data_IF_029700418682
#
_entry.id   IF_029700418682
#
_cell.length_a   1.000
_cell.length_b   1.000
_cell.length_c   1.000
_cell.angle_alpha   90.00
_cell.angle_beta   90.00
_cell.angle_gamma   90.00
#
_symmetry.space_group_name_H-M   'P 1'
#
loop_
_entity.id
_entity.type
_entity.pdbx_description
1 polymer ?
#
# COMPACT_ATOMS: atom_id res chain seq x y z
N UNK A 1 -34.11 28.98 -12.37
CA UNK A 1 -32.65 28.89 -12.77
C UNK A 1 -31.61 30.32 -11.92
N UNK A 2 -31.35 29.88 -10.96
CA UNK A 2 -30.57 30.49 -9.96
C UNK A 2 -28.86 30.37 -10.48
N UNK A 3 -28.42 31.60 -11.15
CA UNK A 3 -26.82 31.40 -11.79
C UNK A 3 -25.94 31.59 -10.73
N UNK A 4 -24.85 30.63 -10.54
CA UNK A 4 -23.81 30.57 -10.23
C UNK A 4 -22.65 31.28 -10.25
N UNK A 5 -22.54 32.73 -10.14
CA UNK A 5 -21.47 33.49 -10.47
C UNK A 5 -20.42 32.95 -9.81
N UNK A 6 -19.08 32.12 -10.27
CA UNK A 6 -17.95 32.10 -9.54
C UNK A 6 -17.05 33.11 -9.42
N UNK A 7 -16.55 33.93 -8.91
CA UNK A 7 -15.97 34.81 -8.36
C UNK A 7 -14.44 35.21 -9.15
N UNK A 8 -14.27 36.38 -9.81
CA UNK A 8 -12.96 36.24 -11.17
C UNK A 8 -12.02 36.81 -10.34
N UNK A 9 -11.92 37.60 -9.46
CA UNK A 9 -10.62 38.26 -8.90
C UNK A 9 -10.17 37.66 -7.51
N UNK A 10 -8.92 37.35 -7.45
CA UNK A 10 -7.87 36.83 -6.53
C UNK A 10 -8.02 38.21 -5.63
N UNK A 11 -8.08 39.25 -5.87
CA UNK A 11 -7.79 40.17 -4.99
C UNK A 11 -9.20 40.55 -4.00
N UNK A 12 -10.38 39.98 -3.90
CA UNK A 12 -11.51 40.18 -3.45
C UNK A 12 -11.82 38.63 -2.85
N UNK A 13 -10.75 38.00 -2.30
CA UNK A 13 -11.11 37.04 -1.60
C UNK A 13 -10.32 37.84 0.00
N UNK A 14 -11.25 37.87 0.98
CA UNK A 14 -10.97 38.63 2.18
C UNK A 14 -9.59 37.31 2.71
N UNK A 15 -8.95 38.23 3.43
CA UNK A 15 -8.11 37.46 4.19
C UNK A 15 -8.77 36.81 5.03
N UNK A 16 -7.73 35.61 5.01
CA UNK A 16 -9.15 34.61 6.42
C UNK A 16 -8.70 35.00 7.65
N UNK A 17 -9.33 34.99 8.73
CA UNK A 17 -9.15 35.10 10.29
C UNK A 17 -8.41 34.31 10.67
N UNK A 18 -7.50 34.42 12.13
CA UNK A 18 -7.30 33.47 12.68
C UNK A 18 -7.56 32.28 13.01
N UNK A 19 -9.32 32.37 13.49
CA UNK A 19 -10.58 31.41 13.94
C UNK A 19 -10.61 30.51 12.80
N UNK A 20 -10.86 31.09 11.13
CA UNK A 20 -10.70 30.80 9.77
C UNK A 20 -9.81 29.62 9.83
N UNK A 21 -8.44 30.27 9.78
CA UNK A 21 -7.30 29.72 9.46
C UNK A 21 -7.43 28.36 10.25
N UNK A 22 -7.74 28.54 11.51
CA UNK A 22 -7.41 26.89 12.73
C UNK A 22 -8.78 26.31 12.07
N UNK A 23 -10.27 26.42 11.46
CA UNK A 23 -11.26 25.45 11.18
C UNK A 23 -10.79 25.16 10.26
N UNK A 24 -10.10 25.62 8.98
CA UNK A 24 -9.88 25.37 7.65
C UNK A 24 -8.55 23.89 8.17
N UNK A 25 -7.59 24.69 8.92
CA UNK A 25 -6.82 23.55 9.08
C UNK A 25 -7.08 22.74 9.51
N UNK A 26 -7.98 22.47 10.82
CA UNK A 26 -8.96 21.57 11.22
C UNK A 26 -9.44 20.10 10.44
N UNK A 27 -10.36 21.30 9.56
CA UNK A 27 -10.98 20.39 8.18
C UNK A 27 -10.17 19.80 7.28
N UNK A 28 -9.20 20.46 7.17
CA UNK A 28 -7.92 19.77 6.36
C UNK A 28 -7.10 18.51 6.43
N UNK A 29 -6.91 18.61 7.80
CA UNK A 29 -6.53 17.32 8.53
C UNK A 29 -7.09 16.62 8.49
N UNK A 30 -8.26 16.61 8.94
CA UNK A 30 -9.03 15.80 8.99
C UNK A 30 -9.46 14.71 8.07
N UNK A 31 -9.68 15.72 6.85
CA UNK A 31 -10.02 15.36 5.47
C UNK A 31 -8.88 14.24 5.37
N UNK A 32 -7.49 14.60 5.24
CA UNK A 32 -6.06 13.87 4.86
C UNK A 32 -5.99 12.62 5.88
N UNK A 33 -6.31 12.53 6.94
CA UNK A 33 -6.24 11.12 8.14
C UNK A 33 -7.65 10.28 7.33
N UNK A 34 -8.55 10.63 7.04
CA UNK A 34 -9.77 10.19 6.47
C UNK A 34 -9.43 9.19 5.00
N UNK A 35 -8.69 10.08 4.14
CA UNK A 35 -8.05 9.62 2.84
C UNK A 35 -7.01 8.77 3.41
N UNK A 36 -6.21 8.70 4.63
CA UNK A 36 -5.05 7.51 4.83
C UNK A 36 -5.84 6.35 5.08
N UNK A 37 -6.88 6.54 5.83
CA UNK A 37 -7.74 5.29 6.63
C UNK A 37 -8.25 4.49 5.59
N UNK A 38 -8.73 5.21 4.27
CA UNK A 38 -9.61 4.42 2.96
C UNK A 38 -8.08 4.03 2.39
N UNK A 39 -7.06 4.41 2.27
CA UNK A 39 -6.05 3.53 1.62
C UNK A 39 -6.04 2.49 2.36
N UNK A 40 -5.64 2.65 3.73
CA UNK A 40 -5.86 1.32 4.32
C UNK A 40 -6.21 -0.01 4.52
N UNK A 41 -7.91 0.52 4.36
CA UNK A 41 -8.74 -0.21 4.26
C UNK A 41 -8.92 -0.84 3.19
N UNK A 42 -8.48 -0.08 2.04
CA UNK A 42 -8.33 -0.79 0.53
C UNK A 42 -7.34 -1.38 0.54
N UNK A 43 -5.96 -1.69 0.75
CA UNK A 43 -4.54 -2.52 1.29
C UNK A 43 -4.92 -3.40 1.68
N UNK A 44 -5.96 -3.19 3.12
CA UNK A 44 -6.94 -4.77 4.05
C UNK A 44 -7.57 -5.61 3.08
N UNK A 45 -8.19 -4.70 2.17
CA UNK A 45 -8.94 -5.56 1.11
C UNK A 45 -8.39 -6.41 0.04
N UNK A 46 -6.68 -6.20 -0.11
CA UNK A 46 -6.16 -6.86 -1.10
C UNK A 46 -5.65 -7.76 -0.57
N UNK A 47 -4.56 -7.61 0.67
CA UNK A 47 -3.44 -8.26 1.23
C UNK A 47 -4.41 -9.90 1.61
N UNK A 48 -4.08 -10.74 1.85
CA UNK A 48 -4.56 -12.07 1.79
C UNK A 48 -4.44 -12.28 3.81
N UNK A 49 -5.46 -12.27 4.09
CA UNK A 49 -6.03 -12.92 5.76
C UNK A 49 -5.33 -11.37 6.47
N UNK A 50 -5.60 -10.06 6.00
CA UNK A 50 -5.63 -8.94 6.10
C UNK A 50 -7.11 -8.09 6.64
N UNK A 51 -8.11 -8.79 5.91
CA UNK A 51 -9.46 -8.00 5.51
C UNK A 51 -9.90 -7.88 7.21
N UNK A 52 -10.71 -6.77 7.08
CA UNK A 52 -11.37 -5.47 8.46
C UNK A 52 -9.94 -5.22 8.87
N UNK A 53 -8.62 -5.66 9.41
CA UNK A 53 -7.42 -5.11 9.71
C UNK A 53 -6.60 -3.49 9.38
N UNK A 54 -7.40 -3.26 8.48
CA UNK A 54 -7.31 -1.55 8.37
C UNK A 54 -6.93 -0.54 9.43
N UNK A 55 -7.28 -0.81 10.49
CA UNK A 55 -6.41 0.22 11.86
C UNK A 55 -5.56 -0.82 12.47
N UNK A 56 -5.05 -1.75 11.92
CA UNK A 56 -3.44 -2.26 12.47
C UNK A 56 -2.83 -1.80 11.39
N UNK A 57 -2.31 -0.42 10.96
CA UNK A 57 -1.12 0.07 10.05
C UNK A 57 0.08 -0.44 9.73
N UNK A 58 0.75 -0.92 10.71
CA UNK A 58 1.90 -1.68 10.65
C UNK A 58 1.62 -3.17 10.45
N UNK A 59 0.90 -3.96 11.17
CA UNK A 59 0.68 -4.87 10.70
C UNK A 59 -0.09 -4.85 9.25
N UNK A 60 -0.63 -4.30 8.79
CA UNK A 60 -1.03 -4.07 7.46
C UNK A 60 0.16 -3.71 6.63
N UNK A 61 0.61 -2.90 6.93
CA UNK A 61 2.00 -2.77 5.70
C UNK A 61 3.23 -3.38 5.52
N UNK A 62 3.48 -4.07 6.76
CA UNK A 62 4.20 -5.68 6.90
C UNK A 62 3.70 -6.37 6.27
N UNK A 63 2.51 -6.98 6.06
CA UNK A 63 2.06 -8.01 5.52
C UNK A 63 2.06 -7.66 3.81
N UNK A 64 1.65 -6.41 3.31
CA UNK A 64 1.62 -5.82 2.13
C UNK A 64 2.86 -6.24 1.69
N UNK A 65 4.16 -5.44 2.63
CA UNK A 65 5.51 -5.85 2.17
C UNK A 65 6.10 -7.30 1.70
N UNK A 66 5.48 -8.52 2.14
CA UNK A 66 5.52 -9.86 2.05
C UNK A 66 5.02 -10.13 1.00
N UNK A 67 3.81 -9.73 1.11
CA UNK A 67 2.59 -9.96 -0.02
C UNK A 67 3.09 -9.70 -1.30
N UNK A 68 3.65 -8.53 -1.36
CA UNK A 68 4.53 -7.81 -2.79
C UNK A 68 5.38 -8.94 -3.72
N UNK A 69 6.32 -8.85 -1.89
CA UNK A 69 7.62 -10.16 -2.08
C UNK A 69 7.38 -11.03 -3.01
N UNK A 70 5.92 -12.23 -2.32
CA UNK A 70 5.60 -13.13 -2.88
C UNK A 70 5.18 -13.15 -4.50
N UNK A 71 4.69 -11.83 -4.87
CA UNK A 71 3.85 -11.79 -6.07
C UNK A 71 5.15 -11.79 -7.22
N UNK A 72 5.91 -10.95 -6.40
CA UNK A 72 7.63 -11.10 -7.39
C UNK A 72 7.92 -12.34 -7.59
N UNK A 73 7.89 -13.33 -7.02
CA UNK A 73 8.39 -14.50 -7.00
C UNK A 73 7.68 -15.27 -7.71
N UNK A 74 5.98 -14.79 -7.21
CA UNK A 74 5.35 -15.83 -8.49
C UNK A 74 5.13 -15.59 -9.82
N UNK A 75 5.64 -14.62 -10.13
CA UNK A 75 5.32 -13.80 -11.10
C UNK A 75 6.80 -14.35 -12.19
N UNK A 76 7.85 -14.30 -11.32
CA UNK A 76 9.21 -14.78 -11.87
C UNK A 76 8.98 -16.34 -12.56
N UNK A 77 8.50 -16.75 -11.52
CA UNK A 77 8.00 -18.50 -11.97
C UNK A 77 7.61 -18.66 -13.16
N UNK A 78 6.03 -17.79 -13.11
CA UNK A 78 5.70 -17.67 -14.46
C UNK A 78 6.12 -17.40 -15.85
N UNK A 79 6.88 -16.93 -15.50
CA UNK A 79 7.85 -16.18 -16.77
C UNK A 79 8.81 -16.99 -16.72
N UNK A 80 9.43 -17.72 -16.10
CA UNK A 80 10.26 -19.09 -16.44
C UNK A 80 9.78 -20.23 -16.89
N UNK A 81 8.32 -20.34 -16.59
CA UNK A 81 7.44 -21.86 -17.60
C UNK A 81 6.94 -21.27 -18.53
N UNK A 82 7.18 -20.37 -18.82
CA UNK A 82 6.98 -19.45 -19.84
C UNK A 82 8.05 -19.76 -21.10
N UNK A 83 9.18 -19.15 -21.23
CA UNK A 83 10.05 -18.99 -21.21
C UNK A 83 10.50 -20.60 -21.56
N UNK A 84 9.92 -22.01 -20.85
CA UNK A 84 10.36 -23.01 -21.07
C UNK A 84 9.70 -23.53 -22.07
N UNK A 85 8.50 -23.07 -22.20
CA UNK A 85 7.59 -23.50 -23.73
C UNK A 85 7.78 -22.78 -24.65
N UNK A 86 9.15 -22.30 -24.39
CA UNK A 86 9.58 -20.93 -25.47
C UNK A 86 8.60 -19.88 -25.96
N UNK A 87 8.16 -19.70 -24.93
CA UNK A 87 7.14 -18.12 -24.99
C UNK A 87 8.30 -16.89 -24.83
N UNK A 88 8.21 -16.10 -26.06
CA UNK A 88 8.89 -15.10 -25.63
C UNK A 88 8.73 -14.15 -24.76
N UNK A 89 9.27 -13.89 -23.87
CA UNK A 89 9.26 -12.63 -22.28
C UNK A 89 9.60 -11.65 -22.21
N UNK A 90 10.15 -11.05 -23.17
CA UNK A 90 11.51 -9.69 -23.59
C UNK A 90 10.50 -8.79 -22.80
N UNK A 91 10.93 -7.62 -21.68
CA UNK A 91 10.41 -6.98 -21.14
C UNK A 91 9.21 -7.30 -19.95
N UNK A 92 9.11 -8.57 -19.63
CA UNK A 92 8.26 -8.81 -17.71
C UNK A 92 9.27 -9.37 -17.66
N UNK A 93 10.43 -9.32 -17.70
CA UNK A 93 11.64 -9.87 -16.28
C UNK A 93 11.97 -8.66 -15.46
N UNK A 94 12.25 -8.61 -14.31
CA UNK A 94 12.34 -8.16 -12.96
C UNK A 94 14.37 -8.43 -13.25
N UNK A 95 14.99 -7.35 -12.50
CA UNK A 95 16.08 -7.56 -12.44
C UNK A 95 16.77 -8.74 -11.24
N UNK A 96 17.91 -9.76 -11.45
CA UNK A 96 18.22 -10.36 -10.57
C UNK A 96 18.28 -10.20 -9.02
N UNK A 97 18.73 -8.90 -9.07
CA UNK A 97 19.15 -8.08 -8.43
C UNK A 97 17.76 -8.02 -7.14
N UNK A 98 16.60 -7.41 -7.91
CA UNK A 98 15.04 -7.54 -7.16
C UNK A 98 14.93 -9.20 -6.91
N UNK A 99 15.36 -10.03 -7.62
CA UNK A 99 14.55 -11.34 -7.29
C UNK A 99 15.42 -12.01 -6.23
N UNK A 100 16.70 -11.45 -6.09
CA UNK A 100 17.38 -12.03 -4.97
C UNK A 100 17.33 -11.53 -3.55
N UNK A 101 16.77 -10.00 -3.97
CA UNK A 101 16.71 -10.15 -2.80
C UNK A 101 14.88 -10.05 -1.95
N UNK A 102 13.95 -9.89 -3.09
CA UNK A 102 12.79 -10.79 -2.27
C UNK A 102 13.20 -12.08 -1.94
N UNK A 103 13.50 -12.95 -2.63
CA UNK A 103 13.81 -14.99 -2.21
C UNK A 103 14.31 -14.37 -0.78
N UNK A 104 15.84 -14.22 -0.44
CA UNK A 104 16.48 -13.74 0.58
C UNK A 104 15.80 -13.74 1.87
N UNK A 105 15.22 -12.19 1.41
CA UNK A 105 14.10 -11.67 2.93
C UNK A 105 12.69 -12.36 2.93
N UNK A 106 12.12 -13.13 2.25
CA UNK A 106 10.86 -14.38 2.21
C UNK A 106 11.94 -15.64 3.41
N UNK A 107 12.77 -15.96 2.16
CA UNK A 107 13.42 -16.98 3.47
C UNK A 107 13.47 -17.02 4.74
N UNK A 108 14.65 -15.75 4.66
CA UNK A 108 14.61 -15.21 6.45
C UNK A 108 13.62 -15.27 7.12
N UNK A 109 11.82 -14.28 6.64
CA UNK A 109 10.51 -14.67 7.52
C UNK A 109 10.15 -16.01 7.79
N UNK A 110 9.91 -16.65 6.84
CA UNK A 110 9.90 -18.26 6.47
C UNK A 110 10.81 -19.12 7.61
N UNK A 111 12.34 -18.32 7.59
CA UNK A 111 13.14 -19.32 9.06
C UNK A 111 12.54 -18.35 10.35
N UNK A 112 12.27 -17.63 10.46
CA UNK A 112 11.82 -17.05 11.45
C UNK A 112 10.50 -17.53 12.46
N UNK A 113 9.66 -17.50 11.33
CA UNK A 113 8.03 -18.64 11.46
C UNK A 113 8.69 -19.53 11.99
N UNK A 114 9.22 -20.44 11.63
CA UNK A 114 9.48 -21.97 12.08
C UNK A 114 10.30 -22.05 13.33
N UNK A 115 11.30 -20.83 13.24
CA UNK A 115 11.97 -21.00 15.06
C UNK A 115 11.12 -20.84 16.02
N UNK A 116 10.18 -19.49 15.54
CA UNK A 116 8.95 -19.31 16.42
C UNK A 116 7.68 -20.11 16.67
N UNK A 117 7.30 -20.76 15.80
CA UNK A 117 5.92 -21.97 15.99
C UNK A 117 6.13 -23.02 16.53
N UNK A 118 7.63 -23.38 17.24
CA UNK A 118 7.99 -24.41 18.48
C UNK A 118 7.50 -24.66 19.87
N UNK A 119 6.46 -23.62 20.33
CA UNK A 119 6.15 -23.96 21.34
C UNK A 119 4.77 -23.94 21.84
N UNK A 120 4.46 -24.95 22.72
CA UNK A 120 2.89 -25.15 22.92
C UNK A 120 2.27 -23.81 23.67
N UNK A 121 1.37 -23.22 23.55
CA UNK A 121 0.83 -22.32 24.50
C UNK A 121 -0.16 -23.32 25.64
N UNK A 122 0.25 -23.63 26.40
CA UNK A 122 -0.12 -23.47 27.50
C UNK A 122 -1.26 -22.56 28.32
#
# INVERSE_FOLDING_TARGET
MASSQSPTNAADRPRLTEAQKKSNHIKSEQKRREAIREGFDRLASIVPGMEGQGRSEAVVLDATVRYLREQIVARNNIIAEAQAQGIDTTGWELSDDTLKACETQLKRVKEEDQQNGGGPKD
#
